data_IF_252909178070
#
_entry.id   IF_252909178070
#
_cell.length_a   1.000
_cell.length_b   1.000
_cell.length_c   1.000
_cell.angle_alpha   90.00
_cell.angle_beta   90.00
_cell.angle_gamma   90.00
#
_symmetry.space_group_name_H-M   'P 1'
#
loop_
_entity.id
_entity.type
_entity.pdbx_description
1 polymer ?
#
# COMPACT_ATOMS: atom_id res chain seq x y z
N UNK A 1 7.93 -5.73 -11.20
CA UNK A 1 7.29 -4.68 -11.97
C UNK A 1 6.23 -3.96 -11.72
N UNK A 2 6.04 -2.61 -12.09
CA UNK A 2 4.71 -1.90 -11.80
C UNK A 2 3.86 -2.27 -12.70
N UNK A 3 2.17 -3.31 -11.79
CA UNK A 3 1.18 -3.50 -12.65
C UNK A 3 0.34 -2.37 -12.76
N UNK A 4 -0.31 -1.85 -11.68
CA UNK A 4 -0.95 -0.21 -11.44
C UNK A 4 -0.37 0.69 -10.97
N UNK A 5 -0.85 1.67 -10.83
CA UNK A 5 -0.55 3.39 -10.14
C UNK A 5 -1.84 3.86 -10.16
N UNK A 6 -2.06 4.82 -8.90
CA UNK A 6 -3.09 5.18 -8.15
C UNK A 6 -4.59 4.40 -8.99
N UNK A 7 -4.78 3.07 -8.65
CA UNK A 7 -5.47 2.34 -8.78
C UNK A 7 -6.97 2.34 -8.23
N UNK A 8 -7.72 2.51 -8.79
CA UNK A 8 -9.42 3.08 -8.00
C UNK A 8 -10.50 2.19 -8.39
N UNK A 9 -11.07 1.88 -7.53
CA UNK A 9 -12.55 0.93 -7.53
C UNK A 9 -14.06 1.41 -7.03
N UNK A 10 -14.81 1.07 -7.24
CA UNK A 10 -15.87 1.18 -5.95
C UNK A 10 -15.80 0.99 -4.69
N UNK A 11 -14.50 0.30 -4.23
CA UNK A 11 -14.68 -0.24 -2.72
C UNK A 11 -13.43 0.57 -2.00
N UNK A 12 -12.59 1.40 -2.92
CA UNK A 12 -11.27 1.76 -2.44
C UNK A 12 -10.51 2.07 -3.19
N UNK A 13 -9.04 2.35 -3.02
CA UNK A 13 -8.25 2.95 -3.72
C UNK A 13 -6.75 2.27 -3.47
N UNK A 14 -6.16 2.09 -4.35
CA UNK A 14 -4.38 1.61 -4.44
C UNK A 14 -3.26 2.20 -4.57
N UNK A 15 -2.60 2.74 -4.25
CA UNK A 15 -1.85 3.45 -4.67
C UNK A 15 -0.69 2.55 -5.74
N UNK A 16 -0.14 1.92 -5.32
CA UNK A 16 0.72 0.90 -6.13
C UNK A 16 0.32 -0.70 -5.76
N UNK A 17 0.40 -0.93 -7.18
CA UNK A 17 0.28 -2.79 -7.16
C UNK A 17 1.53 -3.01 -7.98
N UNK A 18 2.24 -3.77 -7.13
CA UNK A 18 3.62 -4.26 -7.95
C UNK A 18 3.85 -5.47 -7.83
N UNK A 19 4.25 -6.17 -8.41
CA UNK A 19 4.55 -7.69 -8.87
C UNK A 19 6.52 -8.05 -8.97
N UNK A 20 6.58 -8.80 -8.15
CA UNK A 20 7.95 -9.52 -8.65
C UNK A 20 7.51 -10.93 -8.47
N UNK A 21 7.87 -11.61 -9.28
CA UNK A 21 7.99 -13.04 -9.67
C UNK A 21 6.73 -13.75 -9.39
N UNK A 22 6.23 -14.55 -8.21
CA UNK A 22 5.11 -14.78 -7.74
C UNK A 22 4.34 -13.62 -6.61
N UNK A 23 4.91 -13.12 -6.12
CA UNK A 23 4.57 -11.79 -5.31
C UNK A 23 3.83 -10.81 -5.76
N UNK A 24 3.00 -10.42 -5.44
CA UNK A 24 1.93 -9.31 -5.38
C UNK A 24 1.82 -8.68 -4.29
N UNK A 25 2.62 -7.16 -4.20
CA UNK A 25 1.97 -6.34 -3.34
C UNK A 25 1.27 -4.67 -3.34
N UNK A 26 0.34 -5.00 -2.91
CA UNK A 26 -0.03 -3.62 -3.03
C UNK A 26 0.07 -2.71 -1.67
N UNK A 27 -0.04 -1.92 -2.16
CA UNK A 27 1.08 -0.57 -1.11
C UNK A 27 0.39 0.63 -1.36
N UNK A 28 0.20 0.92 -0.19
CA UNK A 28 -0.28 2.72 0.26
C UNK A 28 0.77 3.53 0.70
N UNK A 29 0.83 4.52 -0.08
CA UNK A 29 1.76 5.37 -0.04
C UNK A 29 1.46 6.40 1.01
N UNK A 30 2.69 6.99 1.42
CA UNK A 30 1.85 7.75 2.69
C UNK A 30 3.32 9.10 3.01
N UNK A 31 2.92 10.49 2.41
CA UNK A 31 4.05 11.54 2.44
C UNK A 31 3.93 12.15 4.07
N UNK A 32 4.98 12.47 4.70
CA UNK A 32 4.97 13.13 5.80
C UNK A 32 5.76 14.54 5.63
N UNK A 33 5.75 15.50 6.58
CA UNK A 33 6.55 16.34 6.94
C UNK A 33 7.72 16.31 7.87
N UNK A 34 7.47 14.80 8.74
CA UNK A 34 8.54 14.76 10.16
C UNK A 34 8.44 13.76 9.92
N UNK A 35 10.04 12.91 10.54
CA UNK A 35 10.55 11.99 11.07
C UNK A 35 9.55 11.27 12.81
N UNK A 36 8.92 11.97 13.46
CA UNK A 36 8.55 12.14 14.70
C UNK A 36 7.18 11.51 14.62
N UNK A 37 6.95 9.85 14.25
CA UNK A 37 6.24 8.79 14.86
C UNK A 37 6.10 7.44 14.66
N UNK A 38 5.23 7.57 16.02
CA UNK A 38 5.06 6.12 16.56
C UNK A 38 4.94 5.48 14.95
N UNK A 39 4.64 4.05 15.48
CA UNK A 39 4.55 2.62 14.61
C UNK A 39 3.92 2.51 13.19
N UNK A 40 4.62 2.08 12.52
CA UNK A 40 3.35 1.77 11.45
C UNK A 40 2.09 1.74 11.02
N UNK A 41 1.50 1.01 11.96
CA UNK A 41 0.19 0.22 11.90
C UNK A 41 -0.78 1.73 12.45
N UNK A 42 0.09 2.68 13.48
CA UNK A 42 -1.15 3.89 13.71
C UNK A 42 -1.07 4.90 12.57
N UNK A 43 -0.92 4.63 11.63
CA UNK A 43 -0.88 5.15 10.02
C UNK A 43 -1.79 4.98 8.98
N UNK A 44 -2.39 3.75 9.19
CA UNK A 44 -4.34 3.63 8.79
C UNK A 44 -5.39 3.67 9.92
N UNK A 45 -6.31 4.35 9.49
CA UNK A 45 -7.31 4.34 9.95
C UNK A 45 -8.00 2.87 9.64
N UNK A 46 -8.78 2.50 10.63
CA UNK A 46 -9.37 1.13 10.50
C UNK A 46 -10.34 1.11 9.48
N UNK A 47 -11.03 2.00 9.25
CA UNK A 47 -11.24 2.85 7.70
C UNK A 47 -11.28 2.38 6.64
N UNK A 48 -9.78 3.06 6.61
CA UNK A 48 -8.84 3.00 5.51
C UNK A 48 -8.54 1.54 4.97
N UNK A 49 -7.39 0.95 6.45
CA UNK A 49 -7.56 -0.40 6.08
C UNK A 49 -8.64 -1.33 5.45
N UNK A 50 -10.11 -0.98 5.69
CA UNK A 50 -11.32 -1.66 5.06
C UNK A 50 -11.43 -1.71 3.78
N UNK A 51 -11.01 -0.31 3.07
CA UNK A 51 -11.59 0.11 1.90
C UNK A 51 -10.07 -0.50 1.12
N UNK A 52 -8.84 0.09 1.79
CA UNK A 52 -7.83 -0.69 0.90
C UNK A 52 -8.05 -2.74 0.97
N UNK A 53 -8.69 -3.29 1.68
CA UNK A 53 -8.41 -4.85 1.88
C UNK A 53 -9.48 -4.83 1.04
N UNK A 54 -10.85 -4.09 0.63
CA UNK A 54 -11.79 -4.46 -0.12
C UNK A 54 -11.80 -4.38 -1.43
N UNK A 55 -10.86 -2.99 -1.76
CA UNK A 55 -10.22 -3.02 -2.89
C UNK A 55 -9.19 -4.26 -3.52
N UNK A 56 -8.08 -4.59 -2.86
CA UNK A 56 -7.07 -5.60 -2.82
C UNK A 56 -8.03 -7.13 -3.29
N UNK A 57 -9.24 -7.58 -2.54
CA UNK A 57 -10.14 -8.48 -3.03
C UNK A 57 -10.81 -8.55 -4.12
N UNK A 58 -11.02 -6.77 -4.42
CA UNK A 58 -12.22 -6.67 -5.99
C UNK A 58 -10.61 -6.76 -7.06
N UNK A 59 -9.23 -6.42 -6.43
CA UNK A 59 -8.55 -6.41 -7.41
C UNK A 59 -7.98 -7.95 -7.96
N UNK A 60 -7.88 -8.69 -6.69
CA UNK A 60 -7.54 -10.08 -7.08
C UNK A 60 -9.05 -11.02 -8.06
N UNK A 61 -10.22 -10.78 -7.27
CA UNK A 61 -11.28 -11.66 -8.19
C UNK A 61 -11.32 -11.11 -9.45
N UNK A 62 -11.68 -9.82 -9.75
CA UNK A 62 -11.84 -9.48 -11.16
C UNK A 62 -10.81 -9.85 -12.26
N UNK A 63 -8.92 -9.93 -11.62
CA UNK A 63 -8.09 -10.68 -12.71
C UNK A 63 -7.48 -12.52 -12.28
N UNK A 64 -9.01 -13.00 -11.40
CA UNK A 64 -8.82 -14.44 -11.23
C UNK A 64 -7.00 -14.64 -10.75
N UNK A 65 -6.83 -13.86 -10.28
CA UNK A 65 -5.28 -13.89 -9.26
C UNK A 65 -5.92 -15.01 -7.51
N UNK A 66 -5.11 -15.97 -7.49
CA UNK A 66 -5.28 -16.45 -5.83
C UNK A 66 -4.53 -15.94 -5.23
N UNK A 67 -4.75 -15.73 -4.32
CA UNK A 67 -4.12 -14.31 -2.91
C UNK A 67 -2.77 -15.03 -2.02
N UNK A 68 -2.68 -16.35 -2.39
CA UNK A 68 -1.43 -17.01 -1.56
C UNK A 68 -0.32 -15.71 -1.73
N UNK A 69 0.00 -15.19 -2.25
CA UNK A 69 1.07 -14.14 -2.31
C UNK A 69 0.72 -12.80 -2.78
N UNK A 70 -0.35 -12.10 -2.20
CA UNK A 70 -0.51 -10.81 -2.29
C UNK A 70 -0.24 -10.02 -0.34
N UNK A 71 0.20 -9.38 -0.57
CA UNK A 71 0.74 -8.62 0.27
C UNK A 71 0.67 -7.17 0.61
N UNK A 72 0.15 -6.96 1.78
CA UNK A 72 -0.38 -5.53 2.09
C UNK A 72 1.02 -4.11 2.57
N UNK A 73 1.37 -3.44 2.00
CA UNK A 73 2.83 -2.66 2.60
C UNK A 73 2.08 -1.07 2.94
N UNK A 74 3.46 -0.66 3.50
CA UNK A 74 3.29 0.64 3.51
C UNK A 74 4.44 1.23 2.83
N UNK A 75 4.54 2.14 1.91
CA UNK A 75 5.57 3.18 1.58
C UNK A 75 5.64 4.72 2.32
N UNK A 76 6.51 5.04 3.14
CA UNK A 76 6.49 6.26 3.67
C UNK A 76 7.49 6.77 2.88
N UNK A 77 6.88 7.92 3.03
CA UNK A 77 7.90 9.00 2.09
C UNK A 77 7.83 10.03 3.26
N UNK A 78 8.90 10.47 4.09
CA UNK A 78 9.55 11.50 5.07
C UNK A 78 9.95 12.35 4.29
N UNK A 79 9.75 13.76 4.23
CA UNK A 79 10.03 14.98 3.30
C UNK A 79 10.71 15.83 4.74
N UNK A 80 11.68 16.30 4.32
CA UNK A 80 12.50 17.16 5.68
C UNK A 80 12.99 17.97 4.85
N UNK A 81 12.82 19.08 4.49
CA UNK A 81 13.43 20.91 3.90
C UNK A 81 13.94 20.09 2.25
N UNK A 82 15.12 19.62 2.44
CA UNK A 82 15.73 19.41 0.94
C UNK A 82 15.58 18.08 0.97
N UNK A 83 15.64 17.12 1.77
CA UNK A 83 16.08 15.55 1.69
C UNK A 83 14.49 15.13 1.63
N UNK A 84 14.57 13.38 1.01
CA UNK A 84 13.23 12.82 1.04
C UNK A 84 14.30 11.45 1.68
N UNK A 85 13.65 10.76 2.52
CA UNK A 85 13.54 9.59 3.31
C UNK A 85 12.61 8.89 2.73
N UNK A 86 13.02 7.27 2.14
CA UNK A 86 12.10 6.66 1.62
C UNK A 86 11.90 5.23 2.59
N UNK A 87 10.97 4.79 3.67
CA UNK A 87 11.23 3.58 3.77
C UNK A 87 10.03 2.31 3.47
N UNK A 88 10.38 1.53 2.78
CA UNK A 88 9.32 0.19 2.59
C UNK A 88 9.31 -0.47 4.15
N UNK A 89 7.83 -0.36 4.48
CA UNK A 89 7.43 -1.09 5.43
C UNK A 89 6.58 -2.18 5.02
N UNK A 90 6.95 -4.11 4.90
CA UNK A 90 6.20 -4.83 4.25
C UNK A 90 5.50 -5.38 5.31
N UNK A 91 4.35 -6.08 4.78
CA UNK A 91 3.50 -7.00 5.76
C UNK A 91 2.80 -5.44 6.66
N UNK A 92 2.84 -4.45 6.88
CA UNK A 92 2.39 -3.51 8.13
C UNK A 92 1.03 -3.29 8.27
N UNK A 93 -0.03 -3.85 7.02
CA UNK A 93 -1.75 -3.67 7.24
C UNK A 93 -1.96 -5.15 7.82
#
# INVERSE_FOLDING_TARGET
>A
KIIERNWRCKLGEIDLIIKKDLELRFIEVKTRSSSNFGYPEQALTETKKRHFFNAIEYFLSKNKIHDNQAHADILAIIINHQEFDIRWLPDCI
#
